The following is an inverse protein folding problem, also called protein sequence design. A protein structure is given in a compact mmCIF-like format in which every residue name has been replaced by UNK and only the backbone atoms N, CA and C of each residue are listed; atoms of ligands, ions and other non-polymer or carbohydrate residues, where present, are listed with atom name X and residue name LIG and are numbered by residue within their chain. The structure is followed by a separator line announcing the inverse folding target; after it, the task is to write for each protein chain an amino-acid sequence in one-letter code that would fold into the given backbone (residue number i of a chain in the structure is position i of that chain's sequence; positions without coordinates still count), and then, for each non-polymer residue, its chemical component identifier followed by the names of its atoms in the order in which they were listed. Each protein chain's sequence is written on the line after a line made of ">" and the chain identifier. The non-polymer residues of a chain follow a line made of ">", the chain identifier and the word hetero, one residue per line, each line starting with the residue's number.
data_IF_953949790153
#
_entry.id   IF_953949790153
#
_cell.length_a   1.000
_cell.length_b   1.000
_cell.length_c   1.000
_cell.angle_alpha   90.00
_cell.angle_beta   90.00
_cell.angle_gamma   90.00
#
_symmetry.space_group_name_H-M   'P 1'
#
loop_
_entity.id
_entity.type
_entity.pdbx_description
1 polymer ?
#
# COMPACT_ATOMS: atom_id res chain seq x y z
N UNK A 1 -6.44 -21.43 -8.46
CA UNK A 1 -6.39 -20.86 -7.78
C UNK A 1 -5.75 -19.66 -8.37
N UNK A 2 -6.15 -18.91 -8.75
CA UNK A 2 -4.59 -17.19 -8.93
C UNK A 2 -4.51 -16.58 -7.54
N UNK A 3 -3.29 -16.78 -7.50
CA UNK A 3 -2.92 -15.61 -6.31
C UNK A 3 -3.37 -14.59 -6.52
N UNK A 4 -4.05 -13.62 -5.80
CA UNK A 4 -4.43 -12.19 -5.92
C UNK A 4 -3.21 -11.23 -6.26
N UNK A 5 -2.57 -10.75 -6.62
CA UNK A 5 -2.01 -9.99 -6.75
C UNK A 5 -2.08 -8.67 -5.53
N UNK A 6 -1.31 -8.12 -4.82
CA UNK A 6 -1.14 -7.71 -3.93
C UNK A 6 0.09 -6.39 -3.83
N UNK A 7 -0.18 -5.15 -3.45
CA UNK A 7 0.91 -4.38 -3.15
C UNK A 7 0.86 -3.44 -2.02
N UNK A 8 1.80 -2.81 -1.82
CA UNK A 8 1.68 -1.19 -0.22
C UNK A 8 1.21 -0.16 -1.28
N UNK A 9 0.68 0.30 -0.26
CA UNK A 9 0.22 1.74 -0.83
C UNK A 9 -0.02 2.52 0.29
N UNK A 10 0.27 3.79 0.84
CA UNK A 10 0.46 5.23 1.12
C UNK A 10 -1.21 5.67 1.67
N UNK A 11 -1.78 5.54 3.26
CA UNK A 11 -2.50 6.16 3.39
C UNK A 11 -2.63 7.51 3.68
N UNK A 12 -2.81 8.47 2.72
CA UNK A 12 -2.12 9.77 2.92
C UNK A 12 -3.27 10.49 3.81
N UNK A 13 -3.88 10.05 5.00
CA UNK A 13 -5.01 10.87 6.06
C UNK A 13 -4.29 10.73 6.80
N UNK A 14 -3.41 9.76 6.68
CA UNK A 14 -2.25 9.23 8.55
C UNK A 14 -0.91 9.62 8.63
N UNK A 15 -0.74 10.42 8.59
CA UNK A 15 0.91 10.85 8.29
C UNK A 15 1.71 10.46 10.20
N UNK A 16 2.62 9.69 9.69
CA UNK A 16 3.59 9.51 10.89
C UNK A 16 3.73 11.19 11.94
N UNK A 17 3.79 11.10 12.77
CA UNK A 17 3.55 12.24 14.13
C UNK A 17 5.29 12.78 13.66
N UNK A 18 6.32 11.70 14.10
CA UNK A 18 7.13 11.95 14.16
C UNK A 18 8.34 12.31 12.48
N UNK A 19 7.48 12.10 11.51
CA UNK A 19 8.28 11.95 10.53
C UNK A 19 7.14 12.24 9.44
N UNK A 20 6.96 13.52 9.00
CA UNK A 20 5.49 14.11 8.52
C UNK A 20 5.44 13.77 7.02
N UNK A 21 6.66 13.58 6.77
CA UNK A 21 7.07 12.70 5.27
C UNK A 21 6.78 11.35 4.83
N UNK A 22 6.25 11.01 5.73
CA UNK A 22 5.95 8.87 5.92
C UNK A 22 4.75 9.14 6.49
N UNK A 23 3.82 8.09 5.87
CA UNK A 23 2.19 7.48 6.23
C UNK A 23 2.08 6.15 6.25
N UNK A 24 1.07 5.93 6.88
CA UNK A 24 0.29 4.72 7.65
C UNK A 24 0.14 3.62 5.82
N UNK A 25 1.43 2.56 5.89
CA UNK A 25 1.12 2.13 4.92
C UNK A 25 0.03 0.67 5.16
N UNK A 26 -0.70 0.58 3.75
CA UNK A 26 -1.66 -0.23 3.71
C UNK A 26 -1.57 -1.45 2.66
N UNK A 27 -1.95 -2.19 2.58
CA UNK A 27 -1.77 -3.42 1.50
C UNK A 27 -3.18 -3.17 0.62
N UNK A 28 -3.06 -3.14 -0.29
CA UNK A 28 -4.20 -2.95 -1.98
C UNK A 28 -4.31 -4.72 -2.53
N UNK A 29 -5.32 -5.13 -2.64
CA UNK A 29 -5.58 -6.49 -3.44
C UNK A 29 -5.84 -6.42 -4.62
N UNK A 30 -5.49 -6.85 -5.54
CA UNK A 30 -5.92 -7.13 -7.09
C UNK A 30 -7.77 -7.53 -7.25
N UNK A 31 -8.31 -6.32 -7.42
CA UNK A 31 -9.92 -6.75 -7.35
C UNK A 31 -10.64 -6.94 -6.12
N UNK A 32 -10.14 -6.75 -4.84
CA UNK A 32 -11.06 -6.32 -4.08
C UNK A 32 -11.15 -5.01 -3.56
N UNK A 33 -11.86 -4.23 -3.02
CA UNK A 33 -12.69 -3.15 -2.96
C UNK A 33 -11.96 -2.80 -1.54
N UNK A 34 -10.80 -1.20 -1.72
CA UNK A 34 -10.47 -0.70 -0.68
C UNK A 34 -9.03 -1.53 -0.46
N UNK A 35 -8.35 -1.02 0.88
CA UNK A 35 -7.55 -1.42 1.48
C UNK A 35 -7.21 -1.78 2.67
N UNK A 36 -6.42 -2.91 2.87
CA UNK A 36 -6.09 -3.23 3.88
C UNK A 36 -4.99 -2.73 5.17
N UNK A 37 -5.00 -1.97 6.43
CA UNK A 37 -3.96 -1.36 7.29
C UNK A 37 -3.04 -2.40 7.63
N UNK A 38 -1.95 -2.61 7.60
CA UNK A 38 -0.67 -2.92 8.05
C UNK A 38 -1.05 -3.13 9.40
N UNK A 39 -1.06 -4.72 10.10
CA UNK A 39 -1.07 -4.05 11.43
C UNK A 39 0.08 -3.84 11.86
N UNK A 40 0.59 -3.37 13.55
CA UNK A 40 -0.52 -2.94 14.31
C UNK A 40 0.34 -2.19 15.86
N UNK A 41 -0.04 -1.31 15.87
CA UNK A 41 1.16 -0.19 17.20
C UNK A 41 1.56 0.70 16.79
N UNK A 42 1.51 1.70 17.41
CA UNK A 42 2.20 3.59 17.34
C UNK A 42 3.72 3.05 17.21
N UNK A 43 4.28 1.84 16.85
CA UNK A 43 5.55 2.43 16.40
C UNK A 43 5.94 2.30 14.88
N UNK A 44 6.79 3.63 14.73
CA UNK A 44 7.18 3.43 13.09
C UNK A 44 7.55 3.07 12.15
N UNK A 45 7.41 1.82 12.02
CA UNK A 45 7.63 0.43 11.16
C UNK A 45 6.99 0.25 9.85
N UNK A 46 5.55 0.69 10.21
CA UNK A 46 4.34 1.03 9.69
C UNK A 46 4.38 2.34 8.71
N UNK A 47 5.05 3.46 9.09
CA UNK A 47 5.34 4.18 8.25
C UNK A 47 6.17 4.94 7.13
N UNK A 48 5.77 4.83 6.28
CA UNK A 48 6.71 4.77 5.00
C UNK A 48 6.40 5.85 3.83
N UNK A 49 7.80 6.30 3.17
CA UNK A 49 7.46 7.18 2.07
C UNK A 49 7.30 6.28 0.82
N UNK A 50 6.96 7.14 0.00
CA UNK A 50 6.32 6.66 -1.35
C UNK A 50 7.57 5.68 -2.37
N UNK A 51 9.09 5.97 -2.03
CA UNK A 51 10.44 5.26 -2.37
C UNK A 51 10.26 4.16 -1.76
N UNK A 52 9.91 4.12 -0.41
CA UNK A 52 10.05 2.48 0.40
C UNK A 52 8.94 1.77 0.05
N UNK A 53 7.71 2.39 -0.25
CA UNK A 53 6.62 1.80 -0.97
C UNK A 53 6.75 0.75 -2.32
N UNK A 54 7.48 1.63 -3.22
CA UNK A 54 7.90 1.37 -4.52
C UNK A 54 9.19 0.44 -4.46
N UNK A 55 9.80 0.57 -3.68
CA UNK A 55 10.77 -0.59 -3.31
C UNK A 55 10.53 -2.13 -3.20
N UNK A 56 9.95 -1.35 -1.86
CA UNK A 56 8.91 -2.99 -1.23
C UNK A 56 7.93 -3.53 -1.89
N UNK A 57 7.23 -2.90 -2.64
CA UNK A 57 6.70 -3.26 -4.07
C UNK A 57 7.32 -4.40 -4.80
N UNK A 58 8.52 -3.52 -5.63
CA UNK A 58 9.27 -4.63 -6.53
C UNK A 58 9.80 -5.78 -5.54
N UNK A 59 10.40 -5.79 -4.76
CA UNK A 59 10.93 -6.91 -3.80
C UNK A 59 10.36 -7.76 -3.38
N UNK A 60 9.18 -7.59 -2.92
CA UNK A 60 8.32 -8.46 -2.12
C UNK A 60 7.37 -9.15 -3.13
N UNK A 61 6.81 -7.95 -4.38
CA UNK A 61 5.38 -8.69 -4.76
C UNK A 61 6.50 -8.71 -6.54
N UNK A 62 7.24 -8.69 -6.98
CA UNK A 62 7.65 -8.35 -8.26
C UNK A 62 6.92 -7.59 -8.87
N UNK A 63 6.33 -5.97 -8.69
CA UNK A 63 6.05 -5.04 -9.11
C UNK A 63 6.15 -4.25 -9.85
N UNK A 64 5.88 -3.94 -10.73
CA UNK A 64 6.41 -1.86 -11.16
C UNK A 64 5.77 -1.42 -10.25
N UNK A 65 6.26 0.06 -10.39
CA UNK A 65 5.03 1.09 -9.85
C UNK A 65 4.09 1.24 -10.37
N UNK A 66 4.05 1.09 -11.77
CA UNK A 66 2.95 0.84 -12.30
C UNK A 66 1.85 -0.42 -12.34
N UNK A 67 2.32 -1.49 -12.64
CA UNK A 67 1.75 -2.36 -12.24
C UNK A 67 0.93 -2.06 -10.50
N UNK A 68 1.93 -1.42 -9.81
CA UNK A 68 1.38 -1.25 -8.15
C UNK A 68 -0.17 -0.10 -8.40
N UNK A 69 0.15 0.78 -9.27
CA UNK A 69 -0.81 1.74 -9.28
C UNK A 69 -2.14 1.06 -10.04
N UNK A 70 -1.63 0.25 -11.22
CA UNK A 70 -3.07 -0.10 -11.43
C UNK A 70 -3.81 -1.20 -10.56
N UNK A 71 -2.98 -1.50 -9.85
CA UNK A 71 -4.07 -2.53 -8.71
C UNK A 71 -4.30 -1.67 -7.50
N UNK A 72 -4.06 -0.69 -7.23
CA UNK A 72 -5.18 0.43 -6.18
C UNK A 72 -5.53 1.04 -7.19
N UNK A 73 -5.63 1.85 -8.32
CA UNK A 73 -7.02 2.04 -9.42
C UNK A 73 -7.87 1.04 -9.33
N UNK A 74 -7.69 -0.20 -10.08
CA UNK A 74 -8.95 -1.46 -10.08
C UNK A 74 -9.29 -1.57 -8.66
N UNK A 75 -8.62 -1.51 -7.29
CA UNK A 75 -9.49 -1.54 -5.89
C UNK A 75 -10.22 -0.32 -5.31
N UNK A 76 -9.62 0.55 -5.73
CA UNK A 76 -10.05 1.78 -5.46
C UNK A 76 -11.41 2.27 -5.96
N UNK A 77 -11.99 2.28 -7.35
CA UNK A 77 -13.02 2.21 -8.26
C UNK A 77 -13.76 1.15 -8.62
N UNK A 78 -13.56 -0.09 -7.40
CA UNK A 78 -14.74 -1.42 -7.24
C UNK A 78 -15.65 -0.65 -6.09
N UNK A 79 -16.50 0.53 -6.59
CA UNK A 79 -17.84 0.92 -5.56
C UNK A 79 -18.72 -0.06 -5.85
N UNK A 80 -18.85 -0.63 -4.49
CA UNK A 80 -20.12 -1.38 -4.25
C UNK A 80 -21.25 -1.29 -4.10
#
# INVERSE_FOLDING_TARGET
>A
MSEKRQCYWLQELEPSSSHPDRYRVCVVTEGEPGYHKTGGGDVEPWYWNQATCDAKNKSFFGLSKEDAMRIVGSSMFCDA
#
